data_IF_574682846910
#
_entry.id   IF_574682846910
#
_cell.length_a   1.000
_cell.length_b   1.000
_cell.length_c   1.000
_cell.angle_alpha   90.00
_cell.angle_beta   90.00
_cell.angle_gamma   90.00
#
_symmetry.space_group_name_H-M   'P 1'
#
loop_
_entity.id
_entity.type
_entity.pdbx_description
1 polymer ?
#
# COMPACT_ATOMS: atom_id res chain seq x y z
N UNK A 1 -3.72 4.52 -10.34
CA UNK A 1 -4.95 3.36 -11.18
C UNK A 1 -3.99 2.21 -10.63
N UNK A 2 -4.39 1.20 -10.19
CA UNK A 2 -3.60 -0.14 -10.12
C UNK A 2 -4.54 -1.18 -11.08
N UNK A 3 -3.51 -2.16 -11.68
CA UNK A 3 -3.75 -3.27 -12.49
C UNK A 3 -3.15 -4.30 -12.04
N UNK A 4 -3.82 -5.44 -11.99
CA UNK A 4 -3.79 -7.02 -11.61
C UNK A 4 -2.95 -7.98 -12.87
N UNK A 5 -1.23 -7.97 -12.54
CA UNK A 5 -1.03 -8.78 -13.63
C UNK A 5 -0.68 -9.98 -13.24
N UNK A 6 -0.78 -11.17 -13.15
CA UNK A 6 -0.25 -12.28 -13.32
C UNK A 6 0.00 -13.06 -11.56
N UNK A 7 -1.49 -12.01 -10.81
CA UNK A 7 -1.19 -12.48 -9.26
C UNK A 7 -0.05 -10.93 -8.78
N UNK A 8 0.27 -10.26 -9.71
CA UNK A 8 0.91 -9.18 -9.19
C UNK A 8 0.38 -7.72 -9.40
N UNK A 9 0.41 -7.07 -7.86
CA UNK A 9 -0.41 -5.48 -8.34
C UNK A 9 0.82 -4.47 -8.72
N UNK A 10 -0.08 -4.16 -10.03
CA UNK A 10 0.83 -3.31 -10.56
C UNK A 10 0.50 -1.59 -9.93
N UNK A 11 1.34 -0.89 -9.52
CA UNK A 11 0.40 1.19 -9.11
C UNK A 11 1.29 1.44 -10.27
N UNK A 12 0.45 2.44 -11.14
CA UNK A 12 0.53 3.05 -12.04
C UNK A 12 -0.02 4.64 -11.33
N UNK A 13 0.92 5.52 -11.17
CA UNK A 13 0.73 6.67 -10.88
C UNK A 13 0.19 7.56 -12.53
N UNK A 14 -0.95 8.05 -11.91
CA UNK A 14 -1.67 8.85 -13.14
C UNK A 14 -1.56 10.52 -13.51
N UNK A 15 -0.42 10.94 -12.38
CA UNK A 15 0.14 12.04 -12.43
C UNK A 15 1.52 12.35 -12.89
N UNK A 16 1.01 12.56 -14.52
CA UNK A 16 2.36 12.59 -15.29
C UNK A 16 3.14 14.56 -14.95
N UNK A 17 4.17 14.14 -14.15
CA UNK A 17 4.99 15.14 -13.92
C UNK A 17 6.37 14.91 -14.46
N UNK A 18 6.81 15.49 -15.48
CA UNK A 18 7.84 15.09 -16.81
C UNK A 18 8.93 14.54 -16.20
N UNK A 19 9.33 15.07 -14.58
CA UNK A 19 10.56 14.47 -14.26
C UNK A 19 10.29 13.18 -13.65
N UNK A 20 9.07 12.06 -13.63
CA UNK A 20 8.44 11.14 -12.61
C UNK A 20 8.21 10.13 -13.61
N UNK A 21 8.88 10.05 -15.10
CA UNK A 21 8.43 8.93 -16.47
C UNK A 21 8.54 8.04 -15.90
N UNK A 22 7.68 6.92 -15.79
CA UNK A 22 7.50 5.53 -15.95
C UNK A 22 8.10 4.66 -15.11
N UNK A 23 7.82 5.15 -13.51
CA UNK A 23 8.31 4.56 -12.33
C UNK A 23 7.27 3.32 -12.34
N UNK A 24 7.08 2.04 -12.59
CA UNK A 24 5.95 1.17 -12.46
C UNK A 24 6.54 0.58 -11.31
N UNK A 25 5.54 0.69 -10.16
CA UNK A 25 5.63 -0.19 -8.72
C UNK A 25 5.11 -1.60 -9.10
N UNK A 26 5.62 -2.31 -7.95
CA UNK A 26 5.38 -3.81 -8.39
C UNK A 26 4.96 -3.88 -6.74
N UNK A 27 3.85 -4.19 -6.07
CA UNK A 27 3.62 -4.35 -4.72
C UNK A 27 3.81 -6.23 -4.72
N UNK A 28 4.41 -6.10 -3.84
CA UNK A 28 4.15 -7.70 -3.63
C UNK A 28 3.28 -8.67 -2.75
N UNK A 29 2.68 -9.77 -2.66
CA UNK A 29 1.40 -10.23 -2.39
C UNK A 29 1.02 -9.58 -1.06
N UNK A 30 1.84 -9.89 0.39
CA UNK A 30 1.50 -8.78 1.72
C UNK A 30 0.92 -7.58 1.01
N UNK A 31 1.59 -7.10 0.22
CA UNK A 31 1.77 -5.17 -0.14
C UNK A 31 0.26 -5.00 -1.22
N UNK A 32 0.10 -5.67 -2.05
CA UNK A 32 -0.99 -5.64 -2.57
C UNK A 32 -2.16 -6.42 -1.49
N UNK A 33 -2.64 -6.83 -0.75
CA UNK A 33 -3.60 -7.06 0.45
C UNK A 33 -3.57 -6.32 1.37
N UNK A 34 -2.09 -5.58 1.79
CA UNK A 34 -2.41 -4.07 2.89
C UNK A 34 -3.05 -3.36 1.97
N UNK A 35 -3.05 -2.74 0.36
CA UNK A 35 -3.13 -1.71 -0.47
C UNK A 35 -4.38 -2.35 -0.51
N UNK A 36 -5.43 -3.19 -0.58
CA UNK A 36 -6.65 -3.52 -0.93
C UNK A 36 -7.07 -3.23 0.67
N UNK A 37 -6.56 -3.46 1.65
CA UNK A 37 -7.42 -2.99 2.64
C UNK A 37 -7.18 -0.90 3.28
N UNK A 38 -7.13 -0.70 2.53
CA UNK A 38 -6.88 0.75 2.54
C UNK A 38 -7.92 1.31 1.62
N UNK A 39 -8.98 1.88 2.21
CA UNK A 39 -10.29 2.31 2.02
C UNK A 39 -10.39 4.07 2.27
N UNK A 40 -9.46 4.31 3.11
CA UNK A 40 -9.16 5.69 3.83
C UNK A 40 -10.19 5.98 4.76
N UNK A 41 -11.05 4.78 5.60
CA UNK A 41 -11.87 4.84 6.82
C UNK A 41 -11.84 3.69 7.38
N UNK A 42 -10.72 2.96 7.37
CA UNK A 42 -10.23 2.26 8.40
C UNK A 42 -8.65 2.55 8.60
N UNK A 43 -8.10 2.85 10.18
CA UNK A 43 -6.96 3.06 10.44
C UNK A 43 -6.65 2.05 10.10
N UNK A 44 -4.65 2.25 9.93
CA UNK A 44 -3.30 1.74 9.67
C UNK A 44 -3.90 0.41 10.86
N UNK A 45 -3.88 0.48 12.43
CA UNK A 45 -4.43 -0.25 13.46
C UNK A 45 -4.83 -1.50 13.48
N UNK A 46 -6.21 -1.08 12.97
CA UNK A 46 -7.47 -2.04 12.66
C UNK A 46 -6.80 -2.80 11.24
N UNK A 47 -6.29 -2.28 10.32
CA UNK A 47 -5.66 -3.06 9.13
C UNK A 47 -4.94 -4.04 9.40
N UNK A 48 -3.81 -3.89 10.38
CA UNK A 48 -2.83 -4.18 10.82
C UNK A 48 -3.30 -5.79 11.68
N UNK A 49 -4.74 -4.95 12.54
CA UNK A 49 -4.79 -6.18 13.86
C UNK A 49 -5.85 -7.39 13.27
N UNK A 50 -6.68 -7.26 11.77
CA UNK A 50 -7.40 -7.83 11.17
C UNK A 50 -6.31 -8.47 10.28
N UNK A 51 -5.22 -8.23 9.86
CA UNK A 51 -4.44 -8.83 8.96
C UNK A 51 -3.61 -9.79 9.78
N UNK A 52 -3.10 -9.91 11.06
CA UNK A 52 -2.51 -10.54 11.91
C UNK A 52 -3.05 -11.16 12.19
N UNK A 53 -4.56 -11.23 12.50
CA UNK A 53 -5.50 -12.33 13.06
C UNK A 53 -5.96 -13.46 11.45
N UNK A 54 -5.91 -13.06 10.83
CA UNK A 54 -5.57 -12.98 9.39
C UNK A 54 -4.89 -14.45 8.96
N UNK A 55 -3.19 -13.76 9.02
CA UNK A 55 -1.87 -14.71 8.47
C UNK A 55 -1.31 -15.05 9.40
N UNK A 56 -1.49 -15.19 10.66
CA UNK A 56 -0.47 -15.44 11.98
C UNK A 56 0.47 -14.85 11.54
N UNK A 57 0.57 -13.49 11.39
CA UNK A 57 1.73 -12.61 11.70
C UNK A 57 1.99 -11.82 12.58
N UNK A 58 3.03 -11.66 13.27
CA UNK A 58 3.51 -10.37 14.48
C UNK A 58 3.14 -9.08 13.66
N UNK A 59 2.25 -8.45 15.15
CA UNK A 59 2.10 -7.16 14.96
C UNK A 59 2.92 -5.75 14.59
N UNK A 60 3.87 -6.62 15.10
CA UNK A 60 5.31 -5.43 15.16
C UNK A 60 6.19 -5.42 13.57
N UNK A 61 5.89 -6.61 13.64
CA UNK A 61 6.73 -6.59 11.98
C UNK A 61 5.71 -6.36 11.06
N UNK A 62 4.51 -6.80 10.89
CA UNK A 62 3.15 -6.18 10.23
C UNK A 62 3.39 -4.78 9.92
N UNK A 63 3.19 -3.71 10.97
CA UNK A 63 3.49 -2.59 11.18
C UNK A 63 4.45 -1.79 10.83
N UNK A 64 5.36 -2.46 10.94
CA UNK A 64 7.23 -2.14 10.14
C UNK A 64 7.03 -2.07 9.00
N UNK A 65 6.34 -3.20 7.88
CA UNK A 65 6.45 -3.13 6.39
C UNK A 65 5.31 -1.94 6.09
N UNK A 66 4.11 -2.32 6.89
CA UNK A 66 2.97 -1.41 6.48
C UNK A 66 3.11 -0.22 6.39
N UNK A 67 4.07 0.41 7.63
CA UNK A 67 4.67 1.83 7.79
C UNK A 67 5.15 2.12 6.72
N UNK A 68 6.55 1.44 5.94
CA UNK A 68 7.40 1.36 5.09
C UNK A 68 6.96 1.49 3.61
N UNK A 69 5.74 0.90 3.47
CA UNK A 69 4.70 0.81 2.22
C UNK A 69 3.99 2.08 2.70
N UNK A 70 3.42 2.76 3.50
CA UNK A 70 2.93 3.82 3.59
C UNK A 70 3.89 5.32 3.31
N UNK A 71 4.96 5.12 3.32
CA UNK A 71 6.11 6.12 2.93
C UNK A 71 6.57 5.84 2.08
N UNK A 72 6.54 4.48 1.11
CA UNK A 72 6.58 4.81 -0.19
C UNK A 72 5.82 4.91 -1.23
N UNK A 73 4.14 4.64 -0.94
CA UNK A 73 3.68 5.52 -1.46
C UNK A 73 3.18 6.61 -1.09
N UNK A 74 3.42 7.31 -0.25
CA UNK A 74 3.49 9.03 0.30
C UNK A 74 4.55 9.29 -0.72
N UNK A 75 5.44 8.84 -0.98
CA UNK A 75 6.68 9.69 -1.48
C UNK A 75 6.33 9.86 -2.95
N UNK A 76 5.70 9.10 -3.47
CA UNK A 76 5.18 8.68 -5.01
C UNK A 76 3.29 9.30 -5.04
N UNK A 77 3.14 10.12 -4.17
CA UNK A 77 1.99 10.40 -4.26
C UNK A 77 0.80 9.54 -5.00
N UNK A 78 0.63 8.28 -4.24
CA UNK A 78 -0.02 7.24 -4.38
C UNK A 78 -1.40 7.26 -3.32
N UNK A 79 -1.00 7.67 -2.21
CA UNK A 79 -2.30 7.59 -1.08
C UNK A 79 -1.81 9.27 -0.75
N UNK A 80 -2.65 10.43 0.88
CA UNK A 80 -2.60 11.34 1.00
C UNK A 80 -2.99 10.79 2.67
N UNK A 81 -2.54 11.33 3.20
CA UNK A 81 -2.48 11.13 4.43
C UNK A 81 -3.90 12.18 4.86
N UNK A 82 -5.24 11.39 5.41
CA UNK A 82 -6.52 11.93 5.69
C UNK A 82 -6.49 12.84 7.10
N UNK A 83 -6.33 14.07 7.05
CA UNK A 83 -6.39 14.53 8.72
C UNK A 83 -7.69 14.80 8.38
N UNK A 84 -8.34 13.81 9.40
CA UNK A 84 -10.00 14.16 9.93
C UNK A 84 -10.06 14.32 11.22
#
# INVERSE_FOLDING_TARGET
MQRDVAGECILVPIRRTLTEANSIYVLNETGAALWNRIDGRRSVQNIVTDFCNEYEVTSDQLAKDFTSLLDDLLSIRAVEEVTG
#
